data_IF_127059116121
#
_entry.id   IF_127059116121
#
_cell.length_a   1.000
_cell.length_b   1.000
_cell.length_c   1.000
_cell.angle_alpha   90.00
_cell.angle_beta   90.00
_cell.angle_gamma   90.00
#
_symmetry.space_group_name_H-M   'P 1'
#
loop_
_entity.id
_entity.type
_entity.pdbx_description
1 polymer ?
#
# COMPACT_ATOMS: atom_id res chain seq x y z
N UNK A 1 -0.22 7.02 70.57
CA UNK A 1 -1.36 6.62 69.28
C UNK A 1 -1.18 7.51 68.25
N UNK A 2 -0.10 6.78 66.93
CA UNK A 2 0.19 5.98 66.35
C UNK A 2 -0.83 5.65 65.19
N UNK A 3 -0.63 5.94 63.68
CA UNK A 3 -0.94 5.66 62.33
C UNK A 3 -2.38 6.43 62.19
N UNK A 4 -2.46 5.61 60.44
CA UNK A 4 -3.65 6.61 59.94
C UNK A 4 -2.91 8.04 59.51
N UNK A 5 -1.99 8.58 58.71
CA UNK A 5 -2.09 9.75 57.62
C UNK A 5 -0.75 9.45 57.06
N UNK A 6 -1.05 8.43 55.94
CA UNK A 6 0.52 8.39 55.08
C UNK A 6 -0.38 7.01 53.97
N UNK A 7 -1.67 7.17 53.73
CA UNK A 7 -2.28 6.47 52.73
C UNK A 7 -2.73 7.02 51.16
N UNK A 8 -2.61 8.35 51.47
CA UNK A 8 -3.47 9.39 50.54
C UNK A 8 -2.32 9.92 49.20
N UNK A 9 -0.97 9.98 49.89
CA UNK A 9 0.09 10.76 48.86
C UNK A 9 0.83 9.58 48.09
N UNK A 10 0.64 8.04 48.53
CA UNK A 10 0.94 7.25 48.05
C UNK A 10 0.64 6.88 46.46
N UNK A 11 -0.50 7.68 46.02
CA UNK A 11 -1.16 6.80 44.46
C UNK A 11 -0.43 8.26 43.53
N UNK A 12 0.31 9.26 43.74
CA UNK A 12 0.44 9.88 42.70
C UNK A 12 1.93 9.64 42.39
N UNK A 13 2.69 8.74 42.86
CA UNK A 13 3.69 8.62 42.01
C UNK A 13 3.96 6.92 41.38
N UNK A 14 3.20 6.84 40.57
CA UNK A 14 3.27 5.48 39.79
C UNK A 14 3.21 6.01 38.40
N UNK A 15 3.23 7.30 37.80
CA UNK A 15 2.74 7.37 35.97
C UNK A 15 4.42 7.60 36.01
N UNK A 16 5.63 6.15 35.95
CA UNK A 16 6.49 6.45 35.21
C UNK A 16 7.57 4.99 35.04
N UNK A 17 7.03 4.46 34.10
CA UNK A 17 7.87 3.53 33.35
C UNK A 17 6.47 2.28 32.87
N UNK A 18 6.05 2.81 31.93
CA UNK A 18 5.36 2.22 31.10
C UNK A 18 6.52 1.78 29.52
N UNK A 19 7.52 1.30 29.93
CA UNK A 19 8.38 1.53 28.46
C UNK A 19 7.92 -0.27 28.08
N UNK A 20 7.47 -0.99 27.66
CA UNK A 20 7.11 -2.23 27.53
C UNK A 20 6.26 -2.64 26.39
N UNK A 21 6.51 -2.40 24.64
CA UNK A 21 6.52 -2.87 23.79
C UNK A 21 7.84 -2.85 22.67
N UNK A 22 8.88 -3.08 23.25
CA UNK A 22 10.44 -2.88 22.10
C UNK A 22 10.39 -3.15 21.23
N UNK A 23 9.06 -3.58 20.16
CA UNK A 23 9.28 -4.17 19.02
C UNK A 23 8.71 -2.97 17.90
N UNK A 24 9.77 -3.42 17.14
CA UNK A 24 9.26 -2.39 15.95
C UNK A 24 8.17 -3.16 14.83
N UNK A 25 7.36 -2.66 14.05
CA UNK A 25 6.60 -3.44 13.26
C UNK A 25 7.34 -4.32 12.53
N UNK A 26 8.77 -4.31 12.22
CA UNK A 26 8.92 -5.06 11.50
C UNK A 26 9.59 -6.35 12.02
N UNK A 27 10.14 -6.28 13.62
CA UNK A 27 10.04 -7.23 14.40
C UNK A 27 9.33 -7.99 14.24
N UNK A 28 8.17 -7.73 14.58
CA UNK A 28 6.63 -8.17 15.58
C UNK A 28 6.32 -9.02 13.30
N UNK A 29 6.35 -8.54 12.78
CA UNK A 29 6.38 -9.04 11.44
C UNK A 29 7.37 -10.21 11.03
N UNK A 30 8.58 -10.20 11.13
CA UNK A 30 9.67 -10.96 11.37
C UNK A 30 9.16 -12.57 12.27
N UNK A 31 9.27 -12.27 13.76
CA UNK A 31 8.39 -12.93 14.32
C UNK A 31 7.64 -13.81 14.40
N UNK A 32 5.93 -13.17 13.52
CA UNK A 32 4.71 -14.27 13.16
C UNK A 32 5.39 -15.03 12.14
N UNK A 33 5.94 -14.34 10.83
CA UNK A 33 6.30 -15.43 9.91
C UNK A 33 7.28 -16.43 10.18
N UNK A 34 7.84 -16.46 11.72
CA UNK A 34 8.97 -17.32 11.99
C UNK A 34 8.49 -18.36 12.68
N UNK A 35 7.06 -17.85 13.20
CA UNK A 35 5.92 -18.68 14.36
C UNK A 35 4.96 -19.64 13.55
N UNK A 36 4.42 -19.23 12.26
CA UNK A 36 3.55 -19.90 11.26
C UNK A 36 5.19 -20.82 11.04
N UNK A 37 6.02 -21.33 10.51
CA UNK A 37 6.97 -22.18 9.81
C UNK A 37 7.14 -23.11 11.25
N UNK A 38 7.60 -22.86 12.25
CA UNK A 38 7.54 -24.34 13.20
C UNK A 38 6.10 -24.72 13.99
N UNK A 39 5.26 -24.45 13.64
CA UNK A 39 3.85 -24.86 14.34
C UNK A 39 3.19 -25.54 13.63
N UNK A 40 3.18 -25.04 12.04
CA UNK A 40 2.30 -25.94 11.12
C UNK A 40 2.67 -27.29 10.35
N UNK A 41 4.19 -27.23 10.31
CA UNK A 41 5.24 -28.29 9.94
C UNK A 41 4.98 -29.35 11.22
N UNK A 42 5.32 -28.87 12.45
CA UNK A 42 5.53 -30.07 13.01
C UNK A 42 4.55 -30.83 13.69
N UNK A 43 3.19 -30.59 13.92
CA UNK A 43 1.89 -31.38 13.75
C UNK A 43 1.80 -32.21 12.95
N UNK A 44 2.07 -31.87 11.39
CA UNK A 44 1.63 -32.37 10.39
C UNK A 44 2.09 -33.92 10.33
N UNK A 45 3.96 -33.63 10.47
CA UNK A 45 5.01 -34.21 10.68
C UNK A 45 5.06 -35.27 11.76
N UNK A 46 4.48 -35.41 12.39
CA UNK A 46 3.95 -36.52 13.90
C UNK A 46 2.84 -36.94 13.36
N UNK A 47 2.37 -36.93 12.65
CA UNK A 47 0.94 -37.72 12.22
C UNK A 47 1.30 -38.92 11.59
N UNK A 48 2.46 -38.53 10.34
CA UNK A 48 2.56 -39.27 9.29
C UNK A 48 3.45 -40.68 9.19
N UNK A 49 3.75 -41.35 10.52
CA UNK A 49 4.71 -42.24 10.92
C UNK A 49 3.74 -43.50 10.92
N UNK A 50 2.31 -43.75 10.51
CA UNK A 50 1.63 -45.12 10.99
C UNK A 50 0.85 -45.28 9.49
N UNK A 51 0.88 -45.10 8.38
CA UNK A 51 0.03 -46.25 7.56
C UNK A 51 0.91 -46.65 6.24
N UNK A 52 1.06 -48.16 6.48
CA UNK A 52 1.24 -49.05 5.27
C UNK A 52 0.37 -49.31 3.62
N UNK A 53 0.80 -48.09 3.65
CA UNK A 53 -0.08 -47.34 2.04
C UNK A 53 1.15 -47.98 1.02
N UNK A 54 0.69 -47.95 -0.63
CA UNK A 54 2.33 -48.11 -1.25
C UNK A 54 2.75 -46.78 -1.55
N UNK A 55 4.21 -46.71 -1.74
CA UNK A 55 4.70 -45.19 -2.10
C UNK A 55 4.12 -45.02 -3.08
N UNK A 56 3.74 -44.32 -4.19
CA UNK A 56 3.99 -43.69 -5.24
C UNK A 56 5.20 -42.84 -5.34
N UNK A 57 6.08 -43.68 -6.00
CA UNK A 57 7.49 -43.70 -6.33
C UNK A 57 7.78 -41.85 -7.25
N UNK A 58 8.21 -40.85 -6.57
CA UNK A 58 8.56 -39.95 -7.62
C UNK A 58 9.51 -40.43 -7.71
N UNK A 59 10.22 -40.02 -9.09
CA UNK A 59 11.42 -40.39 -9.69
C UNK A 59 12.21 -38.94 -9.31
N UNK A 60 12.93 -39.43 -8.76
CA UNK A 60 14.20 -38.48 -8.27
C UNK A 60 15.09 -38.08 -9.12
N UNK A 61 14.66 -36.87 -10.34
CA UNK A 61 15.74 -36.67 -10.96
C UNK A 61 16.71 -35.98 -10.07
N UNK A 62 18.41 -35.94 -10.11
CA UNK A 62 19.26 -35.85 -9.66
C UNK A 62 19.68 -33.95 -9.34
N UNK A 63 19.69 -34.18 -8.60
CA UNK A 63 20.45 -32.55 -7.74
C UNK A 63 21.60 -32.45 -8.21
N UNK A 64 21.75 -30.79 -9.02
CA UNK A 64 22.88 -30.12 -8.68
C UNK A 64 22.49 -29.23 -8.46
N UNK A 65 22.40 -28.68 -7.02
CA UNK A 65 22.45 -27.21 -6.21
C UNK A 65 23.11 -26.62 -6.24
N UNK A 66 23.76 -25.73 -7.63
CA UNK A 66 24.22 -24.83 -6.66
C UNK A 66 23.18 -23.74 -6.13
N UNK A 67 23.87 -23.20 -5.55
CA UNK A 67 22.51 -21.74 -4.93
C UNK A 67 22.26 -21.36 -6.29
N UNK A 68 21.15 -21.44 -6.44
CA UNK A 68 20.25 -20.47 -7.80
C UNK A 68 19.91 -19.41 -6.63
N UNK A 69 21.16 -18.22 -6.18
CA UNK A 69 20.47 -17.18 -5.99
C UNK A 69 19.43 -16.75 -6.95
N UNK A 70 18.30 -15.98 -6.23
CA UNK A 70 17.41 -16.00 -7.35
C UNK A 70 17.44 -15.10 -7.90
N UNK A 71 17.70 -15.42 -9.39
CA UNK A 71 17.62 -14.31 -10.38
C UNK A 71 16.27 -13.83 -10.21
N UNK A 72 15.69 -13.00 -9.67
CA UNK A 72 14.93 -12.18 -9.61
C UNK A 72 15.37 -11.20 -10.89
N UNK A 73 15.56 -11.57 -12.36
CA UNK A 73 15.62 -11.05 -13.68
C UNK A 73 14.52 -9.97 -13.08
N UNK A 74 14.79 -8.70 -13.50
CA UNK A 74 13.87 -7.62 -13.88
C UNK A 74 13.64 -7.94 -15.22
N UNK A 75 12.83 -9.16 -15.56
CA UNK A 75 11.66 -9.71 -16.73
C UNK A 75 10.39 -9.33 -16.17
N UNK A 76 10.30 -7.83 -16.01
CA UNK A 76 9.02 -6.83 -15.83
C UNK A 76 8.16 -7.28 -16.77
N UNK A 77 8.10 -7.94 -18.08
CA UNK A 77 7.49 -8.62 -19.24
C UNK A 77 6.80 -9.48 -19.45
N UNK A 78 6.95 -10.68 -18.37
CA UNK A 78 6.00 -11.68 -18.14
C UNK A 78 4.87 -11.46 -17.74
N UNK A 79 4.93 -10.43 -16.66
CA UNK A 79 3.72 -10.07 -16.23
C UNK A 79 3.05 -8.32 -16.74
N UNK A 80 3.24 -8.32 -18.12
CA UNK A 80 2.58 -6.71 -18.71
C UNK A 80 1.24 -7.93 -19.41
N UNK A 81 0.54 -8.00 -18.17
CA UNK A 81 -0.85 -7.83 -18.56
C UNK A 81 -1.26 -6.92 -19.48
N UNK A 82 -1.90 -7.21 -20.61
CA UNK A 82 -2.70 -6.15 -21.80
C UNK A 82 -3.66 -5.55 -20.79
N UNK A 83 -2.95 -4.41 -20.27
CA UNK A 83 -4.07 -3.11 -19.35
C UNK A 83 -4.61 -2.25 -20.81
N UNK A 84 -5.88 -2.23 -20.86
CA UNK A 84 -6.41 -1.62 -21.64
C UNK A 84 -6.55 -0.55 -21.36
N UNK A 85 -6.51 0.67 -20.98
CA UNK A 85 -6.70 1.98 -20.99
C UNK A 85 -8.46 2.54 -20.74
N UNK A 86 -8.97 1.81 -21.65
CA UNK A 86 -10.37 1.94 -21.83
C UNK A 86 -11.15 1.18 -20.64
N UNK A 87 -10.67 0.08 -19.44
CA UNK A 87 -11.34 -0.98 -18.96
C UNK A 87 -10.79 -0.09 -17.85
N UNK A 88 -9.54 0.55 -17.62
CA UNK A 88 -8.86 1.32 -16.91
C UNK A 88 -9.85 2.78 -16.27
N UNK A 89 -10.34 3.10 -17.55
CA UNK A 89 -11.29 4.70 -17.14
C UNK A 89 -12.38 4.27 -16.88
N UNK A 90 -13.43 3.58 -17.53
CA UNK A 90 -14.66 2.60 -16.97
C UNK A 90 -14.25 2.34 -15.53
N UNK A 91 -13.45 1.56 -15.15
CA UNK A 91 -13.56 1.11 -13.37
C UNK A 91 -13.35 2.40 -12.72
N UNK A 92 -12.33 3.22 -12.94
CA UNK A 92 -12.41 4.74 -12.37
C UNK A 92 -13.71 5.34 -12.31
N UNK A 93 -14.46 5.61 -13.86
CA UNK A 93 -16.08 6.13 -13.57
C UNK A 93 -16.79 5.46 -12.69
N UNK A 94 -16.77 4.06 -13.22
CA UNK A 94 -17.52 3.12 -11.81
C UNK A 94 -17.14 3.10 -10.25
N UNK A 95 -16.50 3.76 -10.04
CA UNK A 95 -15.49 4.07 -8.53
C UNK A 95 -15.17 2.37 -8.16
N UNK A 96 -14.41 1.98 -9.02
CA UNK A 96 -14.17 0.32 -9.02
C UNK A 96 -13.06 0.14 -8.96
N UNK A 97 -11.85 1.02 -8.72
CA UNK A 97 -10.31 1.10 -8.92
C UNK A 97 -9.61 0.07 -8.20
N UNK A 98 -8.98 -0.74 -9.39
CA UNK A 98 -7.89 -1.83 -8.83
C UNK A 98 -6.63 -1.26 -8.07
N UNK A 99 -6.16 -1.49 -7.26
CA UNK A 99 -4.46 -0.89 -6.65
C UNK A 99 -3.88 -1.14 -8.06
N UNK A 100 -4.10 -2.24 -9.05
CA UNK A 100 -2.92 -2.17 -10.60
C UNK A 100 -3.57 -1.33 -11.52
N UNK A 101 -4.92 -0.91 -11.02
CA UNK A 101 -5.62 0.21 -12.28
C UNK A 101 -4.98 1.87 -11.87
N UNK A 102 -4.71 1.88 -10.56
CA UNK A 102 -4.57 3.17 -9.92
C UNK A 102 -2.48 3.32 -10.25
N UNK A 103 -2.05 1.96 -10.07
CA UNK A 103 -0.63 1.93 -10.65
C UNK A 103 -0.48 2.09 -11.91
N UNK A 104 -0.96 1.50 -13.19
CA UNK A 104 -1.00 2.16 -14.40
C UNK A 104 -1.17 3.40 -14.35
N UNK A 105 -1.81 3.78 -13.84
CA UNK A 105 -2.49 5.81 -13.96
C UNK A 105 -1.43 6.25 -13.92
N UNK A 106 -0.61 5.90 -12.51
CA UNK A 106 0.00 6.65 -12.28
C UNK A 106 1.87 6.55 -12.58
N UNK A 107 2.26 5.19 -13.45
CA UNK A 107 2.80 5.19 -14.55
C UNK A 107 3.01 5.64 -15.99
N UNK A 108 1.69 6.22 -16.33
CA UNK A 108 1.03 6.83 -17.35
C UNK A 108 1.62 7.75 -16.89
N UNK A 109 1.23 8.74 -16.02
CA UNK A 109 0.81 9.97 -15.61
C UNK A 109 2.54 10.49 -15.69
N UNK A 110 3.60 9.72 -15.26
CA UNK A 110 5.09 9.65 -14.42
C UNK A 110 5.66 10.10 -16.15
N UNK A 111 5.19 9.36 -17.22
CA UNK A 111 5.39 9.54 -18.90
C UNK A 111 4.45 10.57 -19.33
N UNK A 112 4.22 11.67 -18.51
CA UNK A 112 3.70 12.50 -19.39
C UNK A 112 2.18 12.33 -20.02
N UNK A 113 1.41 11.07 -19.70
CA UNK A 113 0.32 10.65 -20.56
C UNK A 113 -0.51 12.00 -20.09
N UNK A 114 -0.75 12.79 -20.89
CA UNK A 114 -2.08 13.66 -20.67
C UNK A 114 -3.39 13.12 -20.52
N UNK A 115 -4.12 12.25 -20.65
CA UNK A 115 -5.40 11.62 -20.47
C UNK A 115 -5.23 10.82 -18.69
N UNK A 116 -3.80 10.72 -18.74
CA UNK A 116 -4.09 9.71 -17.16
C UNK A 116 -3.39 10.74 -16.14
N UNK A 117 -2.76 11.99 -16.53
CA UNK A 117 -2.24 12.99 -15.43
C UNK A 117 -4.17 13.46 -15.35
N UNK A 118 -4.49 14.15 -16.47
CA UNK A 118 -6.17 14.20 -15.91
C UNK A 118 -7.13 13.41 -15.09
N UNK A 119 -6.94 12.28 -15.75
CA UNK A 119 -7.97 11.05 -14.83
C UNK A 119 -7.11 11.12 -13.76
N UNK A 120 -5.76 11.48 -12.94
CA UNK A 120 -5.64 11.63 -11.80
C UNK A 120 -5.65 12.45 -11.52
N UNK A 121 -6.15 13.76 -11.96
CA UNK A 121 -6.50 14.99 -11.19
C UNK A 121 -7.68 14.33 -10.51
N UNK A 122 -8.81 14.09 -11.79
CA UNK A 122 -9.76 14.02 -11.04
C UNK A 122 -10.38 13.21 -10.05
N UNK A 123 -9.25 12.28 -9.81
CA UNK A 123 -9.32 11.14 -8.65
C UNK A 123 -9.07 11.70 -7.66
N UNK A 124 -8.54 12.44 -7.59
CA UNK A 124 -8.36 13.25 -6.26
C UNK A 124 -8.67 14.70 -5.62
N UNK A 125 -9.58 14.92 -7.29
CA UNK A 125 -10.41 16.06 -6.75
C UNK A 125 -11.54 15.50 -6.07
N UNK A 126 -12.45 13.92 -6.49
CA UNK A 126 -13.22 13.41 -6.34
C UNK A 126 -12.96 12.51 -4.88
N UNK A 127 -11.94 11.89 -4.47
CA UNK A 127 -12.17 10.91 -3.83
C UNK A 127 -12.24 9.09 -4.54
N UNK A 128 -12.23 9.11 -5.64
CA UNK A 128 -12.57 7.85 -6.05
C UNK A 128 -11.39 7.16 -6.53
N UNK A 129 -11.09 6.11 -5.75
CA UNK A 129 -10.22 4.93 -5.44
C UNK A 129 -9.37 5.47 -4.90
N UNK A 130 -9.17 6.77 -4.21
CA UNK A 130 -8.02 7.61 -3.45
C UNK A 130 -8.53 7.75 -2.51
N UNK A 131 -7.92 8.59 -1.61
CA UNK A 131 -8.30 9.65 -0.61
C UNK A 131 -7.97 11.32 -1.27
N UNK A 132 -9.53 11.96 -1.06
CA UNK A 132 -9.78 13.22 -1.90
C UNK A 132 -8.42 14.21 -1.08
N UNK A 133 -7.83 14.77 -2.22
CA UNK A 133 -6.69 15.66 -1.70
C UNK A 133 -6.65 17.45 -3.35
N UNK A 134 -7.27 18.07 -2.91
CA UNK A 134 -7.46 18.92 -3.97
C UNK A 134 -6.70 19.96 -4.24
N UNK A 135 -5.59 20.16 -3.05
CA UNK A 135 -4.21 21.08 -3.65
C UNK A 135 -3.30 19.92 -4.53
N UNK A 136 -3.62 18.85 -3.88
CA UNK A 136 -2.89 18.00 -4.74
C UNK A 136 -3.37 17.81 -6.53
N UNK A 137 -4.71 17.43 -6.92
CA UNK A 137 -5.43 17.85 -7.67
C UNK A 137 -5.39 18.84 -8.45
N UNK A 138 -5.49 20.49 -8.33
CA UNK A 138 -4.92 21.36 -8.71
C UNK A 138 -3.66 21.43 -9.26
N UNK A 139 -2.59 20.55 -8.93
CA UNK A 139 -1.33 20.42 -9.30
C UNK A 139 -1.01 19.92 -10.13
N UNK A 140 -1.93 19.00 -10.26
CA UNK A 140 -1.97 17.73 -11.57
C UNK A 140 -3.01 18.28 -12.40
N UNK A 141 -3.91 19.46 -12.23
CA UNK A 141 -4.77 19.69 -13.17
C UNK A 141 -4.03 21.05 -14.20
N UNK A 142 -3.08 21.89 -13.58
CA UNK A 142 -2.43 22.99 -13.80
C UNK A 142 -1.03 21.75 -14.73
N UNK A 143 -0.75 20.75 -14.12
CA UNK A 143 0.13 20.24 -15.12
C UNK A 143 -0.12 19.58 -17.00
N UNK A 144 -1.98 18.94 -16.70
CA UNK A 144 -2.42 18.72 -17.79
C UNK A 144 -2.14 19.94 -18.99
N UNK A 145 -3.04 21.00 -18.45
CA UNK A 145 -2.77 22.29 -18.93
C UNK A 145 -1.94 22.91 -19.39
N UNK A 146 -0.33 22.47 -18.80
CA UNK A 146 0.63 22.75 -19.90
C UNK A 146 0.74 21.72 -20.76
N UNK A 147 0.32 20.41 -20.70
CA UNK A 147 0.41 19.36 -21.90
C UNK A 147 -0.87 19.57 -23.00
N UNK A 148 -1.25 20.87 -22.33
CA UNK A 148 -2.48 21.34 -23.83
C UNK A 148 -3.98 20.43 -23.63
N UNK A 149 -4.10 20.25 -22.48
CA UNK A 149 -5.78 19.57 -21.67
C UNK A 149 -6.48 20.59 -22.22
N UNK A 150 -7.50 20.43 -23.03
CA UNK A 150 -8.31 21.62 -23.01
C UNK A 150 -9.59 22.08 -21.95
N UNK A 151 -9.72 21.10 -21.00
CA UNK A 151 -10.43 21.38 -19.95
C UNK A 151 -9.72 21.53 -18.99
N UNK A 152 -8.04 21.46 -19.32
CA UNK A 152 -7.72 21.58 -17.55
C UNK A 152 -7.56 22.68 -16.95
N UNK A 153 -7.91 23.97 -17.57
CA UNK A 153 -7.62 25.42 -16.97
C UNK A 153 -8.75 25.29 -16.44
N UNK A 154 -10.21 24.89 -16.78
CA UNK A 154 -11.78 25.19 -16.36
C UNK A 154 -11.59 24.24 -14.79
N UNK A 155 -10.80 23.26 -15.16
CA UNK A 155 -11.12 22.17 -13.51
C UNK A 155 -10.03 22.72 -12.54
N UNK A 156 -8.87 23.27 -13.03
CA UNK A 156 -7.69 24.34 -11.95
C UNK A 156 -8.60 25.10 -11.30
N UNK A 157 -9.33 25.72 -11.87
CA UNK A 157 -10.66 26.67 -11.56
C UNK A 157 -11.69 25.76 -10.08
N UNK A 158 -12.31 25.13 -10.98
CA UNK A 158 -13.81 24.33 -10.39
C UNK A 158 -12.69 24.33 -8.97
N UNK A 159 -11.87 23.17 -8.88
CA UNK A 159 -10.82 22.35 -7.97
C UNK A 159 -10.44 23.91 -7.15
N UNK A 160 -10.09 25.03 -7.21
CA UNK A 160 -9.64 26.20 -6.54
C UNK A 160 -11.03 26.30 -5.85
N UNK A 161 -11.98 26.23 -5.84
CA UNK A 161 -13.85 26.88 -5.96
C UNK A 161 -13.90 26.12 -4.57
N UNK A 162 -13.24 24.79 -4.86
CA UNK A 162 -13.84 23.17 -4.19
C UNK A 162 -13.45 23.59 -2.72
N UNK A 163 -11.86 24.51 -2.84
CA UNK A 163 -10.79 24.16 -1.44
C UNK A 163 -11.62 24.99 -0.70
N UNK A 164 -10.42 24.48 0.66
CA UNK A 164 -11.52 25.32 1.58
C UNK A 164 -10.08 26.42 2.02
N UNK A 165 -9.97 28.31 2.10
CA UNK A 165 -9.45 28.75 2.51
C UNK A 165 -8.05 28.37 3.15
N UNK A 166 -8.01 27.39 4.39
CA UNK A 166 -6.62 26.84 4.50
C UNK A 166 -5.70 26.30 3.22
N UNK A 167 -6.52 25.78 2.36
CA UNK A 167 -5.95 24.06 1.63
C UNK A 167 -5.52 25.33 0.27
N UNK A 168 -6.07 26.70 0.18
CA UNK A 168 -5.74 27.85 -0.95
C UNK A 168 -4.79 28.65 -0.31
N UNK A 169 -4.36 28.56 1.18
CA UNK A 169 -2.99 29.47 1.71
C UNK A 169 -2.21 28.43 1.37
N UNK A 170 -2.07 27.09 1.79
CA UNK A 170 -1.22 26.45 1.43
C UNK A 170 -0.60 25.94 -0.02
N UNK A 171 -1.41 26.09 -0.96
CA UNK A 171 -1.15 26.24 -2.12
C UNK A 171 0.35 26.99 -2.74
N UNK A 172 1.32 25.96 -3.46
CA UNK A 172 2.57 26.80 -4.17
C UNK A 172 2.14 28.06 -4.79
N UNK A 173 3.41 29.07 -4.58
CA UNK A 173 3.53 30.01 -5.23
C UNK A 173 4.81 29.54 -6.80
N UNK A 174 3.37 29.49 -7.94
CA UNK A 174 4.42 28.94 -8.86
C UNK A 174 4.91 30.45 -9.38
#
# INVERSE_FOLDING_TARGET
>A
MLRFSFIVVGILLLCGQANAFGLTADQMYRNLMRSESDDSLSAALKREKKSDDPVITFNKRSTHSDPVEPQIGEDRSVFKAQYNWRDIVVAVRRGQVSPFDLEEIRRLSEHENAEAIELLAWMYATGTGIRQDLPKSYAYYLHAAHLGVPSAYDNVRLVYQAMTPTQRSDLPNF
#
